data_IF_379131753830
#
_entry.id   IF_379131753830
#
_cell.length_a   1.000
_cell.length_b   1.000
_cell.length_c   1.000
_cell.angle_alpha   90.00
_cell.angle_beta   90.00
_cell.angle_gamma   90.00
#
_symmetry.space_group_name_H-M   'P 1'
#
loop_
_entity.id
_entity.type
_entity.pdbx_description
1 polymer ?
#
# COMPACT_ATOMS: atom_id res chain seq x y z
N UNK A 1 58.71 19.38 22.22
CA UNK A 1 59.65 19.18 23.14
C UNK A 1 58.49 18.36 24.46
N UNK A 2 58.50 17.24 24.18
CA UNK A 2 58.65 16.48 26.09
C UNK A 2 58.25 14.90 25.80
N UNK A 3 58.69 13.99 26.10
CA UNK A 3 58.11 12.96 25.56
C UNK A 3 58.25 12.15 26.89
N UNK A 4 57.06 11.45 27.32
CA UNK A 4 56.46 10.93 28.26
C UNK A 4 56.45 9.38 27.58
N UNK A 5 56.55 8.33 28.92
CA UNK A 5 57.39 7.20 28.92
C UNK A 5 56.72 6.21 28.19
N UNK A 6 56.93 4.79 27.83
CA UNK A 6 56.27 3.69 27.75
C UNK A 6 56.42 2.50 28.64
N UNK A 7 55.29 2.27 29.20
CA UNK A 7 55.08 1.39 29.95
C UNK A 7 54.66 0.26 29.50
N UNK A 8 55.84 -0.85 29.47
CA UNK A 8 55.77 -2.60 29.00
C UNK A 8 55.12 -3.24 30.46
N UNK A 9 53.99 -3.68 29.98
CA UNK A 9 53.68 -4.81 31.18
C UNK A 9 53.89 -6.03 30.64
N UNK A 10 54.42 -7.09 31.19
CA UNK A 10 54.84 -8.12 30.43
C UNK A 10 54.11 -9.50 31.12
N UNK A 11 53.16 -9.66 30.76
CA UNK A 11 52.20 -10.65 31.42
C UNK A 11 53.16 -12.35 31.38
N UNK A 12 53.70 -12.65 32.47
CA UNK A 12 53.64 -14.28 32.60
C UNK A 12 52.59 -15.43 32.54
N UNK A 13 52.81 -16.24 31.66
CA UNK A 13 51.80 -17.30 32.12
C UNK A 13 51.83 -18.05 32.82
N UNK A 14 50.96 -18.83 33.93
CA UNK A 14 51.32 -19.88 33.62
C UNK A 14 50.20 -20.80 33.58
N UNK A 15 50.50 -22.15 32.72
CA UNK A 15 49.75 -23.38 33.28
C UNK A 15 48.53 -23.98 33.07
N UNK A 16 48.11 -24.84 32.12
CA UNK A 16 47.20 -26.32 32.22
C UNK A 16 46.99 -26.61 33.40
N UNK A 17 45.28 -26.30 32.89
CA UNK A 17 44.58 -27.56 33.28
C UNK A 17 43.07 -28.02 31.94
N UNK A 18 43.73 -29.25 31.64
CA UNK A 18 42.44 -29.51 30.77
C UNK A 18 41.54 -30.38 31.07
N UNK A 19 40.57 -29.54 31.36
CA UNK A 19 39.07 -30.19 31.84
C UNK A 19 38.70 -30.92 31.02
N UNK A 20 38.63 -32.03 30.55
CA UNK A 20 37.80 -32.55 29.52
C UNK A 20 36.29 -32.96 29.91
N UNK A 21 35.28 -31.63 29.14
CA UNK A 21 34.34 -31.94 29.13
C UNK A 21 32.96 -32.61 28.57
N UNK A 22 32.67 -33.69 28.63
CA UNK A 22 32.16 -34.62 27.97
C UNK A 22 30.63 -33.71 27.80
N UNK A 23 30.59 -33.30 26.50
CA UNK A 23 29.17 -32.90 25.89
C UNK A 23 28.65 -33.34 25.89
N UNK A 24 27.21 -33.70 26.82
CA UNK A 24 26.58 -35.02 26.19
C UNK A 24 25.45 -33.64 25.71
N UNK A 25 25.72 -34.16 24.28
CA UNK A 25 24.34 -33.39 23.32
C UNK A 25 22.98 -33.95 23.27
N UNK A 26 22.36 -33.06 24.31
CA UNK A 26 20.65 -33.03 24.10
C UNK A 26 20.45 -32.74 22.48
N UNK A 27 19.95 -33.45 21.47
CA UNK A 27 19.71 -33.26 20.16
C UNK A 27 18.38 -32.98 20.40
N UNK A 28 18.27 -31.40 20.41
CA UNK A 28 16.33 -30.56 20.53
C UNK A 28 15.98 -30.81 19.26
N UNK A 29 15.09 -31.79 19.13
CA UNK A 29 14.44 -31.94 18.12
C UNK A 29 13.38 -30.73 18.08
N UNK A 30 13.80 -29.80 17.04
CA UNK A 30 12.74 -28.76 16.98
C UNK A 30 11.62 -29.19 16.40
N UNK A 31 10.84 -28.36 17.01
CA UNK A 31 9.25 -28.89 16.27
C UNK A 31 9.49 -28.27 14.48
N UNK A 32 9.41 -28.88 13.56
CA UNK A 32 9.18 -28.60 12.75
C UNK A 32 7.86 -27.64 12.00
N UNK A 33 7.90 -26.67 12.67
CA UNK A 33 6.83 -25.30 12.49
C UNK A 33 6.49 -25.44 10.75
N UNK A 34 5.40 -25.99 10.46
CA UNK A 34 4.17 -26.07 9.34
C UNK A 34 3.76 -24.62 9.74
N UNK A 35 4.72 -24.47 8.62
CA UNK A 35 4.23 -22.81 8.05
C UNK A 35 3.02 -23.27 7.39
N UNK A 36 1.73 -22.81 8.19
CA UNK A 36 0.27 -23.20 7.62
C UNK A 36 0.34 -21.71 6.76
N UNK A 37 0.77 -22.33 5.12
CA UNK A 37 0.69 -20.79 4.09
C UNK A 37 -0.65 -20.94 3.79
N UNK A 38 -1.45 -19.81 4.70
CA UNK A 38 -2.26 -19.31 4.69
C UNK A 38 -2.96 -18.80 2.89
N UNK A 39 -2.74 -20.10 2.16
CA UNK A 39 -3.78 -19.33 0.38
C UNK A 39 -4.80 -19.80 0.56
N UNK A 40 -5.72 -18.32 1.46
CA UNK A 40 -6.41 -18.19 1.49
C UNK A 40 -6.71 -17.30 0.16
N UNK A 41 -7.03 -17.13 -1.17
CA UNK A 41 -7.74 -16.73 -2.17
C UNK A 41 -7.52 -15.03 -2.16
N UNK A 42 -6.63 -14.23 -2.23
CA UNK A 42 -6.99 -13.04 -2.49
C UNK A 42 -8.50 -12.58 -2.61
N UNK A 43 -9.25 -11.85 -1.59
CA UNK A 43 -10.58 -11.74 -1.57
C UNK A 43 -10.46 -10.30 -2.44
N UNK A 44 -11.29 -10.46 -3.31
CA UNK A 44 -11.73 -9.82 -4.71
C UNK A 44 -12.88 -8.88 -3.87
N UNK A 45 -12.54 -7.51 -3.57
CA UNK A 45 -13.44 -7.18 -3.21
C UNK A 45 -13.91 -6.07 -4.77
N UNK A 46 -15.05 -5.41 -4.23
CA UNK A 46 -16.03 -4.94 -5.59
C UNK A 46 -16.39 -3.17 -5.00
N UNK A 47 -16.05 -2.53 -5.89
CA UNK A 47 -16.99 -0.86 -5.82
C UNK A 47 -18.09 -0.67 -5.11
N UNK A 48 -19.03 -2.02 -5.85
CA UNK A 48 -20.38 -1.92 -5.19
C UNK A 48 -20.09 -2.26 -3.49
N UNK A 49 -19.09 -2.66 -3.00
CA UNK A 49 -19.48 -3.27 -1.27
C UNK A 49 -19.14 -1.30 -0.33
N UNK A 50 -18.56 -0.53 -0.94
CA UNK A 50 -18.92 1.09 -0.22
C UNK A 50 -17.21 0.98 0.10
N UNK A 51 -16.53 0.75 -0.79
CA UNK A 51 -15.11 0.75 -0.56
C UNK A 51 -13.82 1.76 -0.39
N UNK A 52 -14.63 2.77 0.03
CA UNK A 52 -14.28 4.83 0.28
C UNK A 52 -15.35 5.12 1.09
N UNK A 53 -14.64 6.18 2.35
CA UNK A 53 -16.02 6.97 2.45
C UNK A 53 -16.64 8.62 1.77
N UNK A 54 -18.06 8.57 2.60
CA UNK A 54 -18.27 9.74 1.86
C UNK A 54 -17.43 11.07 2.13
N UNK A 55 -16.85 11.23 3.32
CA UNK A 55 -15.71 12.09 3.60
C UNK A 55 -14.41 11.98 2.96
N UNK A 56 -13.99 11.16 3.03
CA UNK A 56 -12.58 10.72 1.81
C UNK A 56 -13.21 11.39 0.03
N UNK A 57 -14.83 10.97 -0.35
CA UNK A 57 -15.01 11.89 -1.19
C UNK A 57 -15.27 13.12 -1.35
N UNK A 58 -16.04 13.44 -0.40
CA UNK A 58 -15.39 15.24 -0.32
C UNK A 58 -14.09 15.81 -0.16
N UNK A 59 -13.36 15.44 0.43
CA UNK A 59 -11.65 15.78 0.14
C UNK A 59 -11.43 15.44 -1.08
N UNK A 60 -11.68 14.59 -1.95
CA UNK A 60 -11.54 14.63 -3.42
C UNK A 60 -12.30 15.13 -4.58
N UNK A 61 -13.34 15.73 -4.20
CA UNK A 61 -13.81 16.52 -4.69
C UNK A 61 -13.03 18.09 -4.66
N UNK A 62 -12.97 18.13 -3.40
CA UNK A 62 -12.10 20.17 -3.24
C UNK A 62 -10.38 19.48 -3.96
N UNK A 63 -9.58 18.22 -3.85
CA UNK A 63 -8.76 18.13 -5.05
C UNK A 63 -9.08 18.15 -6.16
N UNK A 64 -9.91 17.82 -6.72
CA UNK A 64 -10.83 17.94 -8.17
C UNK A 64 -10.85 19.02 -9.01
N UNK A 65 -11.32 19.96 -8.01
CA UNK A 65 -11.96 21.09 -8.19
C UNK A 65 -11.11 22.26 -8.73
N UNK A 66 -10.05 21.96 -7.66
CA UNK A 66 -9.06 22.94 -7.52
C UNK A 66 -7.64 22.51 -8.67
N UNK A 67 -7.63 21.56 -9.03
CA UNK A 67 -6.41 20.88 -9.65
C UNK A 67 -6.84 20.56 -11.29
N UNK A 68 -8.34 19.50 -11.06
CA UNK A 68 -8.18 18.61 -12.17
C UNK A 68 -8.95 20.11 -13.28
N UNK A 69 -10.18 20.91 -12.73
CA UNK A 69 -11.47 21.57 -13.43
C UNK A 69 -10.63 22.42 -14.02
N UNK A 70 -9.10 22.98 -13.99
CA UNK A 70 -8.47 23.76 -15.06
C UNK A 70 -8.77 23.01 -16.28
N UNK A 71 -8.23 22.02 -16.54
CA UNK A 71 -8.63 21.12 -18.24
C UNK A 71 -9.96 20.45 -17.97
N UNK A 72 -10.55 19.63 -16.97
CA UNK A 72 -11.33 18.65 -16.93
C UNK A 72 -12.95 19.32 -16.59
N UNK A 73 -14.16 18.43 -17.18
CA UNK A 73 -15.20 18.60 -16.11
C UNK A 73 -15.48 17.64 -15.46
N UNK A 74 -16.28 17.56 -14.84
CA UNK A 74 -16.85 16.49 -13.80
C UNK A 74 -17.77 15.13 -14.48
N UNK A 75 -18.52 16.09 -15.89
CA UNK A 75 -19.26 15.18 -16.36
C UNK A 75 -18.18 14.18 -17.33
N UNK A 76 -17.14 14.32 -17.80
CA UNK A 76 -16.28 13.26 -18.38
C UNK A 76 -15.94 12.11 -17.61
N UNK A 77 -15.80 12.15 -16.81
CA UNK A 77 -15.83 11.17 -15.90
C UNK A 77 -16.30 10.25 -14.89
N UNK A 78 -17.90 10.27 -15.17
CA UNK A 78 -19.04 9.62 -15.09
C UNK A 78 -20.50 9.19 -16.22
N UNK A 79 -21.08 8.31 -15.96
CA UNK A 79 -22.24 7.71 -15.95
C UNK A 79 -21.73 6.81 -17.14
N UNK A 80 -22.57 5.63 -18.29
CA UNK A 80 -22.00 4.56 -18.90
C UNK A 80 -21.00 4.59 -19.35
N UNK A 81 -20.43 5.43 -20.16
CA UNK A 81 -19.25 5.57 -21.18
C UNK A 81 -17.98 5.08 -19.93
N UNK A 82 -17.93 5.75 -18.92
CA UNK A 82 -16.73 6.27 -17.43
C UNK A 82 -16.65 4.32 -17.39
N UNK A 83 -18.58 4.03 -16.40
CA UNK A 83 -18.30 2.74 -16.42
C UNK A 83 -17.77 1.30 -17.03
N UNK A 84 -18.30 1.67 -18.26
CA UNK A 84 -18.03 0.61 -19.24
C UNK A 84 -16.62 0.67 -19.56
N UNK A 85 -15.46 1.69 -19.73
CA UNK A 85 -14.17 1.91 -19.73
C UNK A 85 -13.96 1.04 -18.79
N UNK A 86 -14.05 1.48 -17.35
CA UNK A 86 -13.64 0.60 -16.29
C UNK A 86 -14.17 -0.86 -15.99
N UNK A 87 -14.58 -0.95 -16.03
CA UNK A 87 -15.69 -2.11 -16.18
C UNK A 87 -14.96 -3.35 -16.20
N UNK A 88 -14.82 -4.39 -15.28
CA UNK A 88 -14.12 -5.48 -14.85
C UNK A 88 -12.00 -5.15 -14.39
N UNK A 89 -12.03 -3.59 -14.43
CA UNK A 89 -10.88 -3.20 -14.35
C UNK A 89 -10.42 -3.49 -12.76
N UNK A 90 -9.07 -3.49 -12.73
CA UNK A 90 -9.13 -3.02 -11.24
C UNK A 90 -8.89 -1.52 -10.86
N UNK A 91 -9.33 -1.40 -9.62
CA UNK A 91 -9.23 -0.03 -9.25
C UNK A 91 -7.93 0.67 -9.30
N UNK A 92 -6.75 0.26 -9.05
CA UNK A 92 -5.75 0.17 -9.17
C UNK A 92 -4.91 0.96 -10.18
N UNK A 93 -5.67 -0.10 -11.70
CA UNK A 93 -5.37 0.77 -12.67
C UNK A 93 -5.66 2.36 -12.81
N UNK A 94 -6.80 2.57 -12.09
CA UNK A 94 -7.15 3.93 -12.44
C UNK A 94 -6.13 4.94 -11.36
N UNK A 95 -6.12 4.38 -10.36
CA UNK A 95 -5.20 5.52 -9.43
C UNK A 95 -3.72 5.37 -10.41
N UNK A 96 -3.59 4.47 -10.82
CA UNK A 96 -1.94 4.21 -11.42
C UNK A 96 -1.55 5.03 -13.20
N UNK A 97 -3.09 5.05 -13.33
CA UNK A 97 -3.23 6.02 -14.52
C UNK A 97 -3.16 7.40 -13.80
N UNK A 98 -4.12 8.13 -12.87
CA UNK A 98 -4.20 9.69 -12.57
C UNK A 98 -2.84 9.78 -12.44
N UNK A 99 -1.83 8.97 -11.72
CA UNK A 99 -0.77 9.02 -10.66
C UNK A 99 0.45 9.41 -12.06
N UNK A 100 0.16 8.35 -12.92
CA UNK A 100 1.26 8.66 -14.07
C UNK A 100 1.41 9.84 -14.73
N UNK A 101 -0.30 10.41 -15.24
CA UNK A 101 -0.67 11.07 -16.32
C UNK A 101 -0.86 12.19 -16.17
N UNK A 102 -1.25 12.75 -14.82
CA UNK A 102 -2.04 13.57 -14.31
C UNK A 102 -1.36 14.43 -12.87
N UNK A 103 -0.97 16.10 -13.02
CA UNK A 103 -1.52 16.66 -13.92
C UNK A 103 -0.73 16.77 -15.55
N UNK A 104 -0.87 16.84 -16.16
CA UNK A 104 -0.13 16.33 -17.46
C UNK A 104 1.16 17.52 -17.43
N UNK A 105 1.49 18.50 -17.10
CA UNK A 105 2.66 19.09 -16.77
C UNK A 105 3.36 18.80 -15.73
N UNK A 106 2.69 18.14 -14.47
CA UNK A 106 3.71 17.12 -13.92
C UNK A 106 3.19 16.31 -13.28
N UNK A 107 3.29 15.08 -13.85
CA UNK A 107 2.56 13.82 -12.98
C UNK A 107 3.07 13.51 -12.20
N UNK A 108 2.40 13.07 -11.25
CA UNK A 108 2.90 12.54 -9.94
C UNK A 108 2.79 13.52 -8.52
N UNK A 109 2.52 14.94 -9.16
CA UNK A 109 2.47 16.47 -8.04
C UNK A 109 1.93 15.84 -7.01
N UNK A 110 0.92 15.10 -7.01
CA UNK A 110 -0.01 15.38 -5.68
C UNK A 110 0.77 14.21 -4.66
N UNK A 111 0.10 14.38 -3.64
CA UNK A 111 0.24 12.96 -2.67
C UNK A 111 -0.61 11.72 -3.42
N UNK A 112 0.13 10.97 -2.77
CA UNK A 112 -0.55 9.09 -3.31
C UNK A 112 -2.12 9.74 -2.27
N UNK A 113 -2.15 10.18 -1.73
CA UNK A 113 -3.59 10.06 -0.66
C UNK A 113 -4.36 11.12 -1.25
N UNK A 114 -4.19 12.29 -1.96
CA UNK A 114 -5.26 13.07 -2.44
C UNK A 114 -5.33 12.58 -4.01
N UNK A 115 -4.31 11.75 -4.72
CA UNK A 115 -4.85 11.33 -5.87
C UNK A 115 -6.00 9.90 -5.53
N UNK A 116 -6.08 9.13 -4.62
CA UNK A 116 -6.89 8.40 -4.11
C UNK A 116 -8.27 9.08 -2.99
N UNK A 117 -8.05 10.35 -2.89
CA UNK A 117 -9.50 10.39 -2.47
C UNK A 117 -10.02 11.12 -3.71
N UNK A 118 -9.31 11.42 -4.95
CA UNK A 118 -9.90 11.96 -6.40
C UNK A 118 -10.61 10.75 -6.98
N UNK A 119 -9.73 9.41 -6.81
CA UNK A 119 -10.55 7.74 -7.10
C UNK A 119 -11.86 7.84 -6.06
N UNK A 120 -12.16 8.57 -5.16
CA UNK A 120 -12.99 8.03 -4.55
C UNK A 120 -14.36 9.30 -4.56
N UNK A 121 -13.86 10.43 -5.09
CA UNK A 121 -14.83 11.78 -5.35
C UNK A 121 -15.21 10.77 -6.93
N UNK A 122 -14.78 10.27 -7.48
CA UNK A 122 -15.00 9.62 -9.25
C UNK A 122 -16.06 8.64 -8.78
N UNK A 123 -15.65 7.64 -7.69
CA UNK A 123 -16.79 6.78 -7.54
C UNK A 123 -18.05 7.31 -7.16
N UNK A 124 -17.69 8.06 -6.37
CA UNK A 124 -19.27 8.81 -5.66
C UNK A 124 -19.99 9.50 -6.76
N UNK A 125 -19.22 10.19 -7.84
CA UNK A 125 -20.29 10.47 -8.85
C UNK A 125 -20.53 9.52 -10.01
N UNK A 126 -20.24 8.21 -10.20
CA UNK A 126 -20.79 7.63 -10.50
C UNK A 126 -21.99 6.44 -9.82
N UNK A 127 -22.00 6.55 -8.78
CA UNK A 127 -23.12 6.78 -7.58
C UNK A 127 -23.02 5.39 -6.77
N UNK A 128 -21.18 4.73 -6.86
CA UNK A 128 -20.73 3.61 -5.94
C UNK A 128 -21.25 3.82 -4.50
N UNK A 129 -22.05 2.90 -4.02
CA UNK A 129 -21.82 3.16 -2.60
C UNK A 129 -20.76 3.80 -1.58
N UNK A 130 -20.58 4.49 -0.49
CA UNK A 130 -19.62 4.81 0.14
C UNK A 130 -20.01 3.75 1.69
N UNK A 131 -18.87 3.44 2.19
CA UNK A 131 -18.11 2.77 3.30
C UNK A 131 -18.28 3.07 4.57
N UNK A 132 -17.77 2.08 5.38
CA UNK A 132 -17.54 3.05 6.63
C UNK A 132 -15.81 3.01 6.62
N UNK A 133 -15.02 2.73 5.85
CA UNK A 133 -13.34 2.49 5.53
C UNK A 133 -12.95 3.20 4.63
N UNK A 134 -12.23 4.02 4.67
CA UNK A 134 -11.40 4.79 3.53
C UNK A 134 -10.58 3.79 2.55
N UNK A 135 -10.77 4.30 1.23
CA UNK A 135 -9.85 3.67 0.56
C UNK A 135 -8.62 3.42 0.93
N UNK A 136 -7.56 2.71 0.51
CA UNK A 136 -6.27 2.39 0.99
C UNK A 136 -5.27 3.61 0.29
N UNK A 137 -4.40 3.92 0.63
CA UNK A 137 -3.42 4.00 -0.35
C UNK A 137 -2.05 3.57 -1.40
N UNK A 138 -2.28 2.25 -0.60
CA UNK A 138 -1.70 1.12 -0.78
C UNK A 138 -2.59 0.55 -2.52
N UNK A 139 -1.59 1.06 -3.35
CA UNK A 139 -1.83 0.23 -4.97
C UNK A 139 -2.00 -0.82 -4.82
N UNK A 140 -1.08 -2.03 -4.16
CA UNK A 140 -1.43 -3.43 -4.18
C UNK A 140 -2.90 -3.56 -3.94
N UNK A 141 -3.11 -3.09 -3.08
CA UNK A 141 -4.90 -3.13 -2.53
C UNK A 141 -5.58 -3.32 -3.20
N UNK A 142 -5.88 -1.77 -4.05
CA UNK A 142 -6.27 -1.72 -4.84
C UNK A 142 -6.67 -2.47 -6.12
N UNK A 143 -5.76 -3.44 -6.61
CA UNK A 143 -5.37 -4.46 -7.79
C UNK A 143 -6.47 -5.45 -7.53
N UNK A 144 -6.83 -5.49 -6.27
CA UNK A 144 -7.62 -6.34 -5.33
C UNK A 144 -9.50 -5.72 -5.35
N UNK A 145 -9.56 -4.80 -5.67
CA UNK A 145 -10.41 -4.06 -5.76
C UNK A 145 -11.03 -4.22 -7.03
N UNK A 146 -12.38 -4.67 -7.81
CA UNK A 146 -12.74 -4.46 -9.12
C UNK A 146 -13.82 -3.89 -9.33
N UNK A 147 -13.98 -2.71 -10.58
CA UNK A 147 -15.35 -2.27 -10.96
C UNK A 147 -15.77 -3.17 -11.50
N UNK A 148 -17.14 -3.12 -10.66
CA UNK A 148 -18.21 -3.70 -11.29
C UNK A 148 -18.81 -2.97 -11.79
N UNK A 149 -19.50 -2.88 -13.15
CA UNK A 149 -21.04 -2.14 -13.40
C UNK A 149 -22.01 -2.67 -12.64
N UNK A 150 -22.73 -1.10 -12.04
CA UNK A 150 -23.68 -1.48 -11.35
C UNK A 150 -24.66 -2.00 -12.38
N UNK A 151 -25.25 -3.14 -12.34
CA UNK A 151 -26.43 -3.58 -13.03
C UNK A 151 -27.50 -2.51 -13.37
N UNK A 152 -27.41 -2.39 -14.67
CA UNK A 152 -28.99 -1.72 -15.43
C UNK A 152 -30.10 -2.67 -14.87
N UNK A 153 -30.90 -1.85 -14.28
CA UNK A 153 -32.13 -2.03 -14.48
C UNK A 153 -32.74 -2.02 -15.57
#
# INVERSE_FOLDING_TARGET
MSAGPSIRLTITTPFTLTAVIFMVGCASAQPKQVSLSTDTPPIIRSVVDGVFTNRQAVRGQRSFERICEACHRTREFRGSAFQQEWAGRPLGDLLQLLVSTMPPNDPGFLELSEYRDIVSYLLRQNGYPSGETELPADASILMNIRFDVRGGI
#
